data_IF_117734996739
#
_entry.id   IF_117734996739
#
_cell.length_a   1.000
_cell.length_b   1.000
_cell.length_c   1.000
_cell.angle_alpha   90.00
_cell.angle_beta   90.00
_cell.angle_gamma   90.00
#
_symmetry.space_group_name_H-M   'P 1'
#
loop_
_entity.id
_entity.type
_entity.pdbx_description
1 polymer ?
#
# COMPACT_ATOMS: atom_id res chain seq x y z
N UNK A 1 19.10 -2.75 -1.25
CA UNK A 1 18.58 -2.61 -0.12
C UNK A 1 19.45 -2.43 1.22
N UNK A 2 19.92 -3.33 1.32
CA UNK A 2 21.29 -3.29 2.24
C UNK A 2 22.00 -1.84 2.49
N UNK A 3 22.54 -1.20 1.38
CA UNK A 3 22.74 0.19 1.29
C UNK A 3 22.54 1.34 1.60
N UNK A 4 20.72 1.38 1.02
CA UNK A 4 19.86 1.79 1.29
C UNK A 4 19.58 2.07 2.79
N UNK A 5 19.34 0.62 3.59
CA UNK A 5 19.42 0.93 5.14
C UNK A 5 20.44 1.40 5.77
N UNK A 6 21.80 1.26 5.35
CA UNK A 6 22.70 1.72 6.00
C UNK A 6 23.14 3.42 5.80
N UNK A 7 22.68 3.53 5.15
CA UNK A 7 22.50 5.15 4.95
C UNK A 7 21.22 6.01 5.54
N UNK A 8 20.79 5.11 6.71
CA UNK A 8 19.27 5.76 7.39
C UNK A 8 18.49 5.72 7.04
N UNK A 9 18.43 5.52 5.42
CA UNK A 9 16.89 5.45 4.88
C UNK A 9 15.94 4.55 5.17
N UNK A 10 14.87 4.23 5.23
CA UNK A 10 14.00 3.11 5.11
C UNK A 10 13.45 3.03 4.01
N UNK A 11 13.59 1.53 3.50
CA UNK A 11 13.21 1.39 2.33
C UNK A 11 11.49 0.93 2.54
N UNK A 12 10.42 1.09 1.23
CA UNK A 12 9.44 0.75 1.29
C UNK A 12 9.22 -0.25 -0.17
N UNK A 13 8.56 -1.34 -0.22
CA UNK A 13 8.31 -2.06 -1.67
C UNK A 13 7.00 -2.32 -1.80
N UNK A 14 6.57 -2.53 -2.95
CA UNK A 14 5.42 -3.51 -3.63
C UNK A 14 5.49 -4.80 -3.25
N UNK A 15 4.52 -5.58 -2.02
CA UNK A 15 5.08 -7.03 -2.43
C UNK A 15 3.69 -7.60 -3.52
N UNK A 16 4.51 -8.14 -4.32
CA UNK A 16 3.82 -8.84 -5.65
C UNK A 16 3.78 -10.54 -5.31
N UNK A 17 4.63 -10.95 -4.91
CA UNK A 17 4.58 -12.60 -4.77
C UNK A 17 4.90 -12.93 -3.44
N UNK A 18 4.76 -14.20 -3.13
CA UNK A 18 5.17 -14.97 -2.05
C UNK A 18 6.24 -15.36 -1.66
N UNK A 19 7.39 -15.41 -2.80
CA UNK A 19 9.04 -15.73 -2.77
C UNK A 19 9.69 -14.99 -1.77
N UNK A 20 9.85 -13.46 -2.73
CA UNK A 20 10.64 -12.12 -2.95
C UNK A 20 10.53 -12.30 -1.91
N UNK A 21 9.62 -11.87 -0.34
CA UNK A 21 9.75 -11.53 0.64
C UNK A 21 10.25 -11.85 1.17
N UNK A 22 10.85 -13.40 1.22
CA UNK A 22 11.72 -14.18 2.14
C UNK A 22 12.80 -13.65 2.55
N UNK A 23 13.28 -13.01 1.39
CA UNK A 23 14.92 -12.68 1.00
C UNK A 23 14.56 -11.32 1.44
N UNK A 24 14.00 -10.29 1.67
CA UNK A 24 13.87 -8.63 1.54
C UNK A 24 12.87 -8.58 2.75
N UNK A 25 12.22 -9.48 3.01
CA UNK A 25 11.56 -8.81 4.11
C UNK A 25 11.81 -7.96 5.83
N UNK A 26 13.09 -8.39 6.03
CA UNK A 26 13.99 -8.01 7.12
C UNK A 26 14.99 -6.38 6.75
N UNK A 27 14.72 -6.15 5.23
CA UNK A 27 14.96 -5.02 4.58
C UNK A 27 14.20 -4.27 4.94
N UNK A 28 12.56 -4.09 4.80
CA UNK A 28 11.89 -3.45 4.60
C UNK A 28 10.68 -2.75 5.59
N UNK A 29 11.26 -1.44 5.60
CA UNK A 29 10.27 -0.43 6.59
C UNK A 29 8.99 -0.48 6.66
N UNK A 30 8.12 -1.05 5.07
CA UNK A 30 7.34 -0.31 4.52
C UNK A 30 6.35 -1.20 3.58
N UNK A 31 5.57 -1.92 3.21
CA UNK A 31 5.07 -2.65 2.24
C UNK A 31 3.50 -2.11 1.60
N UNK A 32 3.59 -1.87 0.30
CA UNK A 32 1.78 -1.72 -0.32
C UNK A 32 1.54 -3.31 -0.83
N UNK A 33 0.00 -3.34 -0.25
CA UNK A 33 -0.77 -4.53 -1.86
C UNK A 33 -1.09 -3.61 -2.37
N UNK A 34 -0.95 -3.97 -4.05
CA UNK A 34 -1.46 -2.98 -5.30
C UNK A 34 -3.24 -2.87 -5.62
N UNK A 35 -4.02 -1.87 -5.98
CA UNK A 35 -5.46 -2.16 -5.58
C UNK A 35 -5.75 -3.52 -7.04
N UNK A 36 -5.03 -3.79 -7.64
CA UNK A 36 -5.33 -5.37 -8.27
C UNK A 36 -5.26 -6.36 -7.52
N UNK A 37 -4.20 -6.74 -6.09
CA UNK A 37 -3.78 -7.58 -5.71
C UNK A 37 -4.72 -7.71 -4.21
N UNK A 38 -4.99 -6.27 -3.91
CA UNK A 38 -6.30 -6.10 -2.66
C UNK A 38 -6.98 -7.39 -2.17
N UNK A 39 -7.86 -7.63 -2.86
CA UNK A 39 -8.52 -8.93 -2.99
C UNK A 39 -8.03 -10.05 -2.90
N UNK A 40 -6.82 -10.55 -3.51
CA UNK A 40 -5.92 -11.79 -3.30
C UNK A 40 -5.91 -12.27 -1.66
N UNK A 41 -6.01 -13.13 -1.65
CA UNK A 41 -5.85 -14.37 -0.72
C UNK A 41 -4.74 -14.13 -0.18
N UNK A 42 -3.93 -14.68 -1.16
CA UNK A 42 -2.17 -14.86 -0.70
C UNK A 42 -1.85 -13.81 -0.24
N UNK A 43 -2.32 -12.35 -1.17
CA UNK A 43 -1.61 -11.85 -0.32
C UNK A 43 -2.03 -10.79 1.16
N UNK A 44 -3.33 -11.28 1.13
CA UNK A 44 -3.94 -10.78 2.48
C UNK A 44 -2.99 -11.86 3.35
N UNK A 45 -2.58 -13.35 3.19
CA UNK A 45 -1.92 -13.74 4.03
C UNK A 45 -0.44 -13.95 4.05
N UNK A 46 0.27 -13.55 3.13
CA UNK A 46 1.53 -12.36 3.46
C UNK A 46 1.43 -11.41 4.28
N UNK A 47 0.36 -10.53 3.81
CA UNK A 47 0.50 -9.30 5.04
C UNK A 47 0.66 -9.72 6.41
N UNK A 48 -0.11 -10.92 6.80
CA UNK A 48 -0.14 -10.99 7.81
C UNK A 48 0.78 -11.71 8.68
N UNK A 49 1.57 -11.84 8.01
CA UNK A 49 3.29 -12.53 8.37
C UNK A 49 4.35 -11.44 8.11
N UNK A 50 3.76 -10.08 7.84
CA UNK A 50 5.23 -9.28 7.50
C UNK A 50 5.24 -8.15 9.01
N UNK A 51 6.58 -8.23 9.13
CA UNK A 51 6.86 -7.55 10.47
C UNK A 51 7.22 -5.72 9.60
N UNK A 52 6.48 -5.77 8.90
CA UNK A 52 6.40 -4.04 8.69
C UNK A 52 4.88 -3.73 8.70
N UNK A 53 4.39 -2.05 8.77
CA UNK A 53 3.29 -1.37 8.53
C UNK A 53 3.15 -1.97 7.15
N UNK A 54 1.32 -2.54 6.50
CA UNK A 54 1.37 -2.89 5.35
C UNK A 54 0.00 -2.14 4.65
N UNK A 55 0.14 -1.13 3.89
CA UNK A 55 -0.69 -0.71 3.46
C UNK A 55 -1.66 -1.15 1.90
N UNK A 56 -2.94 -1.43 1.84
CA UNK A 56 -3.73 -2.12 1.23
C UNK A 56 -4.44 -1.00 0.39
N UNK A 57 -4.16 -0.88 -1.49
CA UNK A 57 -4.70 -0.10 -1.79
C UNK A 57 -5.98 -0.56 -2.53
N UNK A 58 -6.98 0.87 -2.01
CA UNK A 58 -8.75 0.46 -2.50
C UNK A 58 -8.55 0.20 -4.23
N UNK A 59 -9.60 -0.47 -4.38
CA UNK A 59 -9.83 -1.36 -6.40
C UNK A 59 -9.50 -0.05 -7.08
N UNK A 60 -9.39 -0.63 -8.18
CA UNK A 60 -9.37 0.23 -9.40
C UNK A 60 -10.09 1.13 -9.97
N UNK A 61 -11.99 0.47 -9.09
CA UNK A 61 -12.93 1.26 -9.22
C UNK A 61 -13.13 2.04 -8.21
N UNK A 62 -12.30 2.03 -7.16
CA UNK A 62 -12.52 2.95 -5.94
C UNK A 62 -12.98 2.39 -4.66
N UNK A 63 -13.22 1.36 -5.20
CA UNK A 63 -14.16 0.48 -3.80
C UNK A 63 -12.80 0.23 -2.62
N UNK A 64 -13.16 0.88 -1.52
CA UNK A 64 -12.70 0.67 -0.22
C UNK A 64 -13.02 -0.65 0.41
N UNK A 65 -14.45 -1.08 0.45
CA UNK A 65 -14.19 -2.42 1.54
C UNK A 65 -13.35 -3.29 1.27
N UNK A 66 -13.21 -4.13 0.02
CA UNK A 66 -12.04 -4.51 -0.74
C UNK A 66 -10.46 -4.72 0.55
N UNK A 67 -10.30 -2.84 0.79
CA UNK A 67 -9.11 -2.60 1.72
C UNK A 67 -9.49 -2.80 3.19
N UNK A 68 -10.98 -3.31 3.41
CA UNK A 68 -11.28 -2.99 4.64
C UNK A 68 -11.22 -4.53 5.27
N UNK A 69 -11.63 -5.09 4.10
CA UNK A 69 -11.91 -6.80 4.56
C UNK A 69 -10.61 -7.52 4.37
N UNK A 70 -9.37 -6.56 3.77
CA UNK A 70 -7.81 -7.46 3.66
C UNK A 70 -7.35 -6.76 4.82
N UNK A 71 -7.66 -5.62 5.32
CA UNK A 71 -6.57 -5.38 6.75
C UNK A 71 -7.27 -6.42 7.66
N UNK A 72 -8.64 -6.48 7.90
CA UNK A 72 -9.11 -7.49 8.34
C UNK A 72 -8.80 -8.54 8.26
N UNK A 73 -8.11 -9.16 7.36
CA UNK A 73 -8.08 -10.51 6.92
C UNK A 73 -6.49 -11.00 7.21
N UNK A 74 -5.35 -9.45 7.05
CA UNK A 74 -4.75 -9.65 7.38
C UNK A 74 -4.21 -9.54 9.28
N UNK A 75 -5.07 -8.97 9.49
CA UNK A 75 -4.93 -8.97 11.29
C UNK A 75 -5.25 -10.24 12.22
N UNK A 76 -5.45 -11.53 11.20
CA UNK A 76 -5.73 -12.24 11.30
C UNK A 76 -4.43 -13.42 11.87
N UNK A 77 -4.14 -14.46 12.40
CA UNK A 77 -3.33 -15.42 12.00
C UNK A 77 -3.61 -16.32 10.57
N UNK A 78 -2.73 -16.78 10.37
CA UNK A 78 -3.05 -17.63 9.07
C UNK A 78 -2.31 -18.95 9.01
N UNK A 79 -2.50 -19.81 8.14
CA UNK A 79 -1.92 -20.73 7.69
C UNK A 79 -2.33 -21.23 6.16
N UNK A 80 -0.74 -21.23 5.57
CA UNK A 80 -0.89 -21.41 4.46
C UNK A 80 0.40 -22.00 3.64
N UNK A 81 0.31 -22.95 2.44
CA UNK A 81 0.99 -23.32 1.90
C UNK A 81 2.23 -22.36 0.80
N UNK A 82 3.31 -22.23 1.09
CA UNK A 82 4.28 -21.22 0.83
C UNK A 82 5.55 -21.84 0.15
N UNK A 83 6.72 -21.48 -0.19
CA UNK A 83 8.09 -22.40 -0.76
C UNK A 83 9.19 -21.49 0.23
N UNK A 84 9.82 -22.24 0.99
CA UNK A 84 10.53 -21.76 2.18
C UNK A 84 11.96 -21.39 1.50
N UNK A 85 13.24 -20.07 1.71
CA UNK A 85 14.11 -20.29 1.09
C UNK A 85 15.33 -21.09 0.48
N UNK A 86 14.68 -22.31 0.90
CA UNK A 86 15.69 -23.47 0.32
C UNK A 86 14.82 -24.19 -0.70
N UNK A 87 13.38 -23.33 -1.16
CA UNK A 87 13.07 -23.44 -2.63
C UNK A 87 12.03 -25.00 -2.24
N UNK A 88 11.83 -25.44 -0.90
CA UNK A 88 10.86 -26.62 -0.28
C UNK A 88 9.54 -26.30 -0.02
N UNK A 89 8.18 -26.79 -0.75
CA UNK A 89 7.03 -26.76 -0.11
C UNK A 89 6.64 -26.73 1.79
N UNK A 90 6.42 -25.47 2.27
CA UNK A 90 5.85 -25.75 3.62
C UNK A 90 4.77 -25.41 4.17
N UNK A 91 4.02 -25.67 5.30
CA UNK A 91 2.93 -24.97 5.81
C UNK A 91 3.63 -23.63 6.67
N UNK A 92 3.57 -21.86 5.99
CA UNK A 92 3.68 -21.12 6.99
C UNK A 92 2.32 -20.84 7.84
N UNK A 93 2.97 -20.72 9.03
CA UNK A 93 2.00 -19.77 9.99
C UNK A 93 2.24 -18.69 9.99
N UNK A 94 1.27 -17.65 10.78
CA UNK A 94 1.66 -16.20 10.81
C UNK A 94 0.62 -15.59 12.21
N UNK A 95 1.14 -15.26 12.78
CA UNK A 95 0.32 -14.03 13.64
C UNK A 95 -0.90 -13.14 13.32
N UNK A 96 -0.48 -12.79 12.14
CA UNK A 96 -1.57 -11.74 11.90
C UNK A 96 -0.65 -10.33 12.36
N UNK A 97 -0.89 -9.52 11.39
CA UNK A 97 -0.34 -7.80 11.50
C UNK A 97 -1.22 -6.65 11.43
N UNK A 98 -1.41 -6.15 12.70
CA UNK A 98 -2.20 -5.22 13.35
C UNK A 98 -2.07 -3.62 12.79
N UNK A 99 -0.64 -3.50 12.23
CA UNK A 99 0.01 -2.34 11.52
C UNK A 99 -0.88 -2.25 10.24
N UNK A 100 -1.89 -2.59 9.50
CA UNK A 100 -2.29 -2.69 8.05
C UNK A 100 -3.02 -1.42 8.20
N UNK A 101 -3.26 -0.87 6.86
CA UNK A 101 -3.91 0.49 6.51
C UNK A 101 -4.41 0.60 5.48
N UNK A 102 -5.47 1.36 4.89
CA UNK A 102 -5.86 1.79 3.90
C UNK A 102 -4.56 3.00 2.91
N UNK A 103 -4.70 2.89 2.08
CA UNK A 103 -4.63 3.93 0.84
C UNK A 103 -5.27 4.18 0.16
N UNK A 104 -5.27 5.27 -0.27
CA UNK A 104 -6.39 6.17 -1.29
C UNK A 104 -5.66 6.66 -2.59
N UNK A 105 -5.94 5.32 -3.52
CA UNK A 105 -5.01 5.90 -4.47
C UNK A 105 -5.89 6.22 -5.72
N UNK A 106 -7.64 6.70 -5.59
CA UNK A 106 -8.40 6.97 -6.61
C UNK A 106 -9.06 6.05 -7.43
N UNK A 107 -10.23 5.78 -8.17
CA UNK A 107 -10.94 4.68 -8.72
C UNK A 107 -11.38 5.14 -10.33
N UNK A 108 -12.53 5.45 -10.13
CA UNK A 108 -13.17 6.77 -11.64
C UNK A 108 -12.85 7.73 -11.27
N UNK A 109 -12.50 8.41 -10.38
CA UNK A 109 -12.85 9.94 -9.66
C UNK A 109 -11.54 9.63 -8.63
N UNK A 110 -10.89 11.00 -8.61
CA UNK A 110 -10.26 11.11 -7.76
C UNK A 110 -10.59 10.96 -6.05
N UNK A 111 -10.02 10.62 -4.91
CA UNK A 111 -10.34 10.93 -3.80
C UNK A 111 -9.46 11.39 -2.75
N UNK A 112 -9.06 12.08 -2.93
CA UNK A 112 -8.41 12.79 -1.94
C UNK A 112 -8.16 13.69 -1.06
N UNK A 113 -9.13 14.94 -1.44
CA UNK A 113 -10.30 15.68 -0.90
C UNK A 113 -10.80 15.65 0.18
N UNK A 114 -10.81 16.59 1.03
CA UNK A 114 -11.38 16.40 2.49
C UNK A 114 -12.45 15.82 2.32
N UNK A 115 -13.48 15.45 1.58
CA UNK A 115 -14.57 15.40 1.83
C UNK A 115 -14.17 13.53 1.29
N UNK A 116 -13.57 13.00 0.67
CA UNK A 116 -13.40 12.01 0.33
C UNK A 116 -12.43 11.26 1.46
N UNK A 117 -11.72 11.66 2.14
CA UNK A 117 -10.89 11.51 3.02
C UNK A 117 -12.15 11.65 4.70
N UNK A 118 -12.84 12.25 4.63
CA UNK A 118 -13.97 12.38 5.75
C UNK A 118 -14.91 10.79 5.97
N UNK A 119 -14.97 11.02 4.49
CA UNK A 119 -16.00 9.50 3.97
C UNK A 119 -15.46 8.39 4.25
N UNK A 120 -14.23 8.17 4.03
CA UNK A 120 -13.70 6.71 3.77
C UNK A 120 -13.25 6.49 5.41
N UNK A 121 -12.71 7.49 6.19
CA UNK A 121 -12.70 7.63 7.73
C UNK A 121 -13.73 7.33 8.57
N UNK A 122 -15.01 8.00 8.34
CA UNK A 122 -16.31 7.64 8.60
C UNK A 122 -16.43 6.10 8.42
N UNK A 123 -16.51 5.35 7.14
CA UNK A 123 -16.10 4.54 7.27
C UNK A 123 -15.83 3.05 7.47
N UNK A 124 -14.38 3.35 7.95
CA UNK A 124 -13.30 3.08 9.00
C UNK A 124 -13.84 2.40 9.85
N UNK A 125 -14.57 3.60 10.79
CA UNK A 125 -15.07 3.87 11.89
C UNK A 125 -16.14 2.68 12.17
N UNK A 126 -17.15 2.81 11.37
CA UNK A 126 -18.24 1.47 10.71
C UNK A 126 -17.67 0.39 10.82
N UNK A 127 -16.61 0.32 9.81
CA UNK A 127 -15.72 -1.59 10.20
C UNK A 127 -15.26 -1.94 11.23
N UNK A 128 -14.77 -0.92 12.68
CA UNK A 128 -13.99 -1.15 13.43
C UNK A 128 -12.40 -1.27 13.30
N UNK A 129 -11.93 -0.21 12.22
CA UNK A 129 -10.83 0.03 12.08
C UNK A 129 -10.30 1.60 12.02
N UNK A 130 -9.33 1.56 12.80
CA UNK A 130 -9.13 2.91 12.53
C UNK A 130 -9.11 4.13 11.73
N UNK A 131 -9.60 5.18 12.21
CA UNK A 131 -10.11 6.15 10.94
C UNK A 131 -8.53 6.93 10.41
N UNK A 132 -7.49 6.57 10.12
CA UNK A 132 -6.61 6.74 9.62
C UNK A 132 -6.17 6.18 8.24
N UNK A 133 -5.72 7.00 7.44
CA UNK A 133 -5.29 6.29 6.10
C UNK A 133 -4.04 7.08 5.22
N UNK A 134 -3.25 6.55 4.40
CA UNK A 134 -2.28 6.83 3.61
C UNK A 134 -3.08 7.99 2.00
N UNK A 135 -2.60 8.46 1.62
CA UNK A 135 -2.46 9.26 0.24
C UNK A 135 -2.36 8.79 -0.56
N UNK A 136 -2.58 8.01 -1.82
CA UNK A 136 -1.03 8.30 -3.16
C UNK A 136 -1.59 8.79 -4.13
N UNK A 137 -0.94 10.00 -3.95
CA UNK A 137 -0.75 11.28 -5.13
C UNK A 137 -0.86 10.81 -6.25
N UNK A 138 -0.11 9.47 -6.45
CA UNK A 138 -0.33 9.05 -8.20
C UNK A 138 -1.44 8.77 -8.74
N UNK A 139 -1.37 7.65 -9.90
CA UNK A 139 -2.71 6.97 -10.41
C UNK A 139 -3.44 7.60 -10.88
N UNK A 140 -5.10 7.32 -10.11
CA UNK A 140 -5.96 8.23 -10.45
C UNK A 140 -6.14 9.29 -9.81
N UNK A 141 -5.66 9.64 -8.90
CA UNK A 141 -5.31 10.64 -7.96
C UNK A 141 -4.95 11.79 -8.53
N UNK A 142 -3.89 11.63 -9.55
CA UNK A 142 -3.43 12.35 -10.27
C UNK A 142 -4.13 12.17 -12.04
N UNK A 143 -5.29 11.32 -12.28
CA UNK A 143 -5.58 11.45 -13.07
C UNK A 143 -4.27 10.49 -14.04
N UNK A 144 -3.20 10.11 -13.52
CA UNK A 144 -2.23 9.32 -14.62
C UNK A 144 -1.20 10.58 -14.68
N UNK A 145 -1.33 11.80 -14.50
CA UNK A 145 -0.43 12.60 -15.01
C UNK A 145 0.51 12.70 -13.42
N UNK A 146 1.63 12.64 -14.12
CA UNK A 146 2.81 12.95 -12.84
C UNK A 146 3.04 14.10 -12.19
N UNK A 147 2.48 15.39 -12.98
CA UNK A 147 2.98 16.44 -12.38
C UNK A 147 1.71 17.12 -11.59
N UNK A 148 0.61 16.46 -11.52
CA UNK A 148 -0.55 16.60 -10.58
C UNK A 148 -0.57 16.41 -9.14
N UNK A 149 0.51 15.28 -9.02
CA UNK A 149 0.89 14.47 -8.10
C UNK A 149 1.60 16.01 -6.94
N UNK A 150 2.01 17.33 -7.20
CA UNK A 150 2.19 18.12 -6.76
C UNK A 150 1.06 18.98 -6.15
N UNK A 151 -0.52 18.73 -6.94
CA UNK A 151 -1.38 19.56 -6.63
C UNK A 151 -2.27 18.27 -5.24
N UNK A 152 -2.31 17.37 -5.55
CA UNK A 152 -2.62 16.45 -4.56
C UNK A 152 -2.26 16.56 -3.66
N UNK A 153 -0.65 16.57 -2.94
CA UNK A 153 0.19 17.11 -2.32
C UNK A 153 -0.18 17.89 -1.22
N UNK A 154 -0.19 19.05 -2.22
CA UNK A 154 -0.93 20.15 -2.04
C UNK A 154 -2.08 20.09 -0.96
N UNK A 155 -3.32 19.73 -1.47
CA UNK A 155 -4.00 19.97 -0.90
C UNK A 155 -4.02 18.97 0.69
N UNK A 156 -3.26 17.41 0.69
CA UNK A 156 -3.44 17.04 1.53
C UNK A 156 -2.74 17.75 2.67
N UNK A 157 -1.90 18.65 2.05
CA UNK A 157 -1.00 19.85 2.93
C UNK A 157 -1.77 20.68 3.94
N UNK A 158 -2.98 21.02 2.84
CA UNK A 158 -3.90 22.13 3.38
C UNK A 158 -4.56 21.58 4.23
N UNK A 159 -5.06 20.30 4.21
CA UNK A 159 -5.85 19.14 5.37
C UNK A 159 -5.37 19.28 6.61
N UNK A 160 -3.95 19.06 6.47
CA UNK A 160 -3.83 18.76 7.32
C UNK A 160 -2.88 19.63 7.94
N UNK A 161 -3.13 21.21 7.16
CA UNK A 161 -2.59 22.34 7.97
C UNK A 161 -3.62 22.92 8.82
N UNK A 162 -4.94 22.59 7.91
CA UNK A 162 -6.36 22.94 8.82
C UNK A 162 -6.96 22.03 9.51
N UNK A 163 -5.72 21.10 10.43
CA UNK A 163 -6.09 20.39 11.83
C UNK A 163 -6.36 18.66 11.05
N UNK A 164 -6.65 18.47 10.39
CA UNK A 164 -7.23 17.11 9.81
C UNK A 164 -6.07 16.13 10.82
N UNK A 165 -6.18 15.03 11.34
CA UNK A 165 -5.26 14.18 11.52
C UNK A 165 -5.36 12.91 11.24
N UNK A 166 -6.32 12.71 9.56
CA UNK A 166 -6.89 11.77 8.89
C UNK A 166 -5.55 10.87 8.20
N UNK A 167 -4.97 12.14 7.71
CA UNK A 167 -3.99 11.49 6.87
C UNK A 167 -2.69 11.50 7.33
N UNK A 168 -2.22 10.36 7.67
CA UNK A 168 -1.01 10.02 7.83
C UNK A 168 0.46 9.97 7.27
N UNK A 169 0.02 9.78 6.34
CA UNK A 169 1.28 9.98 4.65
C UNK A 169 0.61 10.27 3.42
N UNK A 170 2.16 9.88 2.89
CA UNK A 170 1.18 10.25 1.21
C UNK A 170 2.65 9.30 0.75
N UNK A 171 2.03 8.67 -0.09
CA UNK A 171 3.08 8.49 -1.73
C UNK A 171 2.25 9.24 -2.68
N UNK A 172 4.25 9.32 -3.11
CA UNK A 172 4.46 9.42 -4.28
C UNK A 172 5.72 9.31 -5.49
N UNK A 173 5.29 8.54 -6.30
CA UNK A 173 5.94 8.12 -7.47
C UNK A 173 6.36 9.54 -8.47
N UNK A 174 8.02 9.21 -8.33
CA UNK A 174 9.01 9.83 -9.34
C UNK A 174 10.44 9.22 -9.88
N UNK A 175 10.92 9.71 -10.45
CA UNK A 175 12.17 9.48 -11.11
C UNK A 175 12.10 10.79 -11.18
N UNK A 176 14.22 10.60 -12.27
CA UNK A 176 14.99 11.88 -12.09
C UNK A 176 14.48 12.69 -13.60
N UNK A 177 14.26 11.83 -14.63
CA UNK A 177 13.50 12.73 -15.58
C UNK A 177 11.70 11.86 -15.59
N UNK A 178 10.77 12.51 -16.80
CA UNK A 178 9.77 12.36 -16.49
C UNK A 178 9.91 11.43 -18.34
N UNK A 179 8.64 10.45 -18.29
CA UNK A 179 8.63 9.74 -19.04
C UNK A 179 7.69 8.09 -18.85
N UNK A 180 7.94 7.09 -19.97
CA UNK A 180 6.84 5.93 -19.29
C UNK A 180 7.96 5.12 -21.00
N UNK A 181 8.76 4.09 -20.82
CA UNK A 181 9.19 3.50 -21.50
C UNK A 181 8.50 1.99 -21.60
N UNK A 182 8.50 1.82 -23.11
CA UNK A 182 7.75 0.01 -23.14
C UNK A 182 9.21 -0.87 -23.53
N UNK A 183 9.19 -2.16 -22.36
CA UNK A 183 10.10 -3.04 -22.51
C UNK A 183 10.28 -3.48 -24.08
N UNK A 184 11.05 -3.39 -24.77
CA UNK A 184 11.85 -4.00 -25.86
C UNK A 184 12.33 -5.53 -26.24
N UNK A 185 12.22 -6.37 -25.92
CA UNK A 185 13.16 -7.92 -25.81
C UNK A 185 14.13 -7.52 -27.09
N UNK A 186 15.24 -8.03 -26.47
CA UNK A 186 16.52 -7.44 -27.45
C UNK A 186 16.93 -5.73 -27.67
N UNK A 187 16.46 -5.15 -26.83
CA UNK A 187 16.99 -3.78 -26.92
C UNK A 187 17.25 -2.94 -25.64
N UNK A 188 16.83 -3.78 -24.63
CA UNK A 188 17.18 -2.93 -23.14
C UNK A 188 17.99 -4.50 -22.58
#
# INVERSE_FOLDING_TARGET
LLQINELGLPAGTEFLDMITPQYIADLISWGAIGARTTESQVHRELASGLSCPVGFKNGTDGNLRIAFDAIKAASQPHHFLSVTKGGHSAIVSTNGNEDCHVILRGGKAPNYDAASVAAACADLEKAGLPATLMVDCSHANSNKQHERQRDVARDIAAQIAGGSRSVFGVMIEGHLQPGAQKFTPGKD
#
